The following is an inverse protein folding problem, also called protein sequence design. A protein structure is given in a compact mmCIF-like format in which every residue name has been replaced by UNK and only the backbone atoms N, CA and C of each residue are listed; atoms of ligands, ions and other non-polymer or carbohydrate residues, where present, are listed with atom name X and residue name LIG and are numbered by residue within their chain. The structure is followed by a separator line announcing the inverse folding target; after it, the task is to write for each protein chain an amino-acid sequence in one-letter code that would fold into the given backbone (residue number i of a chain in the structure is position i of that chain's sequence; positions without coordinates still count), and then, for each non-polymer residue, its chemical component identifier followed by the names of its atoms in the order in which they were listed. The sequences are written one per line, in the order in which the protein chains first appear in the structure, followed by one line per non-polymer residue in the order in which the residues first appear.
data_IF_411943169579
#
_entry.id   IF_411943169579
#
_cell.length_a   1.000
_cell.length_b   1.000
_cell.length_c   1.000
_cell.angle_alpha   90.00
_cell.angle_beta   90.00
_cell.angle_gamma   90.00
#
_symmetry.space_group_name_H-M   'P 1'
#
loop_
_entity.id
_entity.type
_entity.pdbx_description
1 polymer ?
#
# COMPACT_ATOMS: atom_id res chain seq x y z
N UNK A 1 7.74 1.95 -20.04
CA UNK A 1 7.82 2.98 -19.54
C UNK A 1 8.33 2.69 -18.14
N UNK A 2 9.16 3.23 -17.20
CA UNK A 2 9.37 3.39 -15.94
C UNK A 2 8.13 3.99 -15.36
N UNK A 3 7.99 2.49 -14.49
CA UNK A 3 6.77 2.84 -13.24
C UNK A 3 6.89 4.14 -12.67
N UNK A 4 5.76 4.98 -12.31
CA UNK A 4 5.56 6.04 -11.62
C UNK A 4 6.08 5.73 -10.04
N UNK A 5 6.47 6.56 -9.58
CA UNK A 5 7.28 6.18 -7.78
C UNK A 5 6.36 5.63 -6.94
N UNK A 6 4.83 6.19 -7.36
CA UNK A 6 3.14 5.49 -6.69
C UNK A 6 3.40 4.26 -6.67
N UNK A 7 3.43 3.56 -8.15
CA UNK A 7 3.39 2.09 -8.46
C UNK A 7 4.34 1.53 -7.63
N UNK A 8 5.46 1.96 -7.58
CA UNK A 8 6.77 1.08 -7.25
C UNK A 8 6.64 1.19 -5.81
N UNK A 9 6.22 2.49 -4.76
CA UNK A 9 5.99 2.01 -3.61
C UNK A 9 4.66 1.15 -3.16
N UNK A 10 3.97 1.18 -3.67
CA UNK A 10 2.73 0.06 -3.56
C UNK A 10 2.95 -1.77 -3.99
N UNK A 11 3.91 -1.40 -4.77
CA UNK A 11 4.48 -2.64 -5.66
C UNK A 11 5.41 -3.24 -3.76
N UNK A 12 6.14 -2.19 -3.33
CA UNK A 12 7.16 -2.69 -2.36
C UNK A 12 6.26 -2.79 -0.99
N UNK A 13 4.89 -2.15 -0.83
CA UNK A 13 4.18 -3.03 0.45
C UNK A 13 3.59 -4.09 -0.02
N UNK A 14 3.22 -4.23 -1.11
CA UNK A 14 2.46 -5.83 -1.67
C UNK A 14 3.20 -6.56 -1.41
N UNK A 15 4.16 -6.53 -1.87
CA UNK A 15 5.46 -7.44 -1.36
C UNK A 15 5.76 -7.84 0.04
N UNK A 16 5.63 -6.77 1.16
CA UNK A 16 5.91 -7.21 2.31
C UNK A 16 4.20 -7.71 2.81
N UNK A 17 3.31 -7.27 2.26
CA UNK A 17 2.06 -8.33 2.34
C UNK A 17 1.98 -9.43 1.76
N UNK A 18 2.59 -10.30 1.21
CA UNK A 18 3.30 -10.98 0.74
C UNK A 18 3.97 -11.96 1.52
N UNK A 19 5.27 -11.70 2.23
CA UNK A 19 6.40 -11.94 2.63
C UNK A 19 5.46 -12.54 4.44
N UNK A 20 5.36 -11.03 4.74
CA UNK A 20 4.73 -11.55 6.40
C UNK A 20 3.36 -11.43 6.21
N UNK A 21 2.68 -11.42 5.60
CA UNK A 21 0.86 -11.19 5.85
C UNK A 21 -0.04 -10.02 5.93
N UNK A 22 -0.66 -9.51 5.36
CA UNK A 22 -1.58 -8.22 5.31
C UNK A 22 -2.02 -7.92 6.83
N UNK A 23 -2.03 -8.71 8.05
CA UNK A 23 -2.19 -8.05 9.34
C UNK A 23 -0.50 -7.90 10.20
N UNK A 24 0.29 -8.42 9.46
CA UNK A 24 1.85 -8.02 9.99
C UNK A 24 2.02 -6.57 9.37
N UNK A 25 1.61 -6.61 8.05
CA UNK A 25 2.43 -5.39 7.21
C UNK A 25 1.65 -4.05 7.61
N UNK A 26 0.41 -4.21 8.28
CA UNK A 26 -0.41 -3.23 8.87
C UNK A 26 -0.11 -2.62 10.17
N UNK A 27 0.02 -3.47 10.62
CA UNK A 27 0.88 -3.39 12.40
C UNK A 27 1.93 -2.30 12.37
N UNK A 28 2.95 -3.13 11.59
CA UNK A 28 4.06 -2.78 10.99
C UNK A 28 3.74 -1.26 10.34
N UNK A 29 2.70 -0.86 9.67
CA UNK A 29 2.67 0.48 8.89
C UNK A 29 2.33 1.18 9.77
N UNK A 30 1.97 1.13 10.87
CA UNK A 30 0.96 2.09 12.10
C UNK A 30 2.83 1.98 13.53
N UNK A 31 3.55 1.85 13.47
CA UNK A 31 4.43 1.50 14.41
C UNK A 31 5.45 2.12 13.83
N UNK A 32 6.37 3.16 13.91
CA UNK A 32 7.17 3.16 13.81
C UNK A 32 8.59 2.42 14.31
N UNK A 33 8.30 1.55 15.11
CA UNK A 33 9.65 1.01 15.73
C UNK A 33 9.47 -0.38 15.04
N UNK A 34 8.20 -1.03 14.73
CA UNK A 34 7.95 -2.38 14.05
C UNK A 34 8.08 -1.78 12.88
N UNK A 35 7.62 -0.81 12.12
CA UNK A 35 8.44 -0.85 10.76
C UNK A 35 10.21 -0.97 10.70
N UNK A 36 10.42 -0.20 11.44
CA UNK A 36 12.16 -0.20 11.19
C UNK A 36 11.98 -1.51 11.49
N UNK A 37 12.24 -2.27 12.32
CA UNK A 37 12.53 -3.59 12.72
C UNK A 37 12.19 -4.38 11.86
N UNK A 38 11.14 -4.55 11.20
CA UNK A 38 10.42 -5.18 9.88
C UNK A 38 11.35 -4.88 8.49
N UNK A 39 11.74 -3.62 8.33
CA UNK A 39 12.10 -3.21 7.45
C UNK A 39 13.53 -3.65 7.16
N UNK A 40 14.48 -3.52 8.57
CA UNK A 40 15.87 -3.88 8.71
C UNK A 40 15.92 -5.63 8.31
N UNK A 41 15.35 -6.34 8.65
CA UNK A 41 14.97 -8.01 8.65
C UNK A 41 14.91 -7.92 7.04
N UNK A 42 14.02 -7.33 6.29
CA UNK A 42 13.55 -7.33 5.06
C UNK A 42 15.51 -6.61 4.12
N UNK A 43 15.65 -5.34 4.59
CA UNK A 43 16.80 -4.58 3.54
C UNK A 43 18.52 -5.23 4.07
N UNK A 44 18.05 -5.67 5.06
CA UNK A 44 19.60 -6.30 5.90
C UNK A 44 20.31 -5.08 6.45
N UNK A 45 19.52 -3.44 6.25
CA UNK A 45 20.77 -2.46 6.74
C UNK A 45 19.32 -1.56 7.44
N UNK A 46 19.57 -0.40 7.97
CA UNK A 46 19.04 0.14 8.62
C UNK A 46 18.27 0.90 7.95
N UNK A 47 16.77 1.27 7.96
CA UNK A 47 15.96 1.84 7.04
C UNK A 47 16.50 3.37 6.95
N UNK A 48 15.95 4.13 6.31
CA UNK A 48 16.56 5.52 6.48
C UNK A 48 15.12 5.82 6.75
N UNK A 49 15.06 7.08 7.78
CA UNK A 49 13.62 8.04 7.98
C UNK A 49 12.75 7.94 6.44
N UNK A 50 13.06 8.03 5.69
CA UNK A 50 12.16 8.68 4.08
C UNK A 50 11.59 7.54 3.89
N UNK A 51 12.71 5.86 3.62
CA UNK A 51 12.23 4.87 3.86
C UNK A 51 10.81 4.29 4.51
N UNK A 52 10.73 4.80 6.04
CA UNK A 52 9.92 4.63 7.15
C UNK A 52 8.76 5.26 6.66
N UNK A 53 8.74 6.53 6.74
CA UNK A 53 7.80 7.96 6.26
C UNK A 53 6.84 7.24 5.65
N UNK A 54 7.86 6.80 3.89
CA UNK A 54 7.03 6.08 2.61
C UNK A 54 6.26 5.04 3.27
N UNK A 55 6.49 4.04 3.95
CA UNK A 55 6.74 2.96 4.13
C UNK A 55 4.75 3.04 5.05
N UNK A 56 4.93 3.86 5.90
CA UNK A 56 3.73 4.28 6.89
C UNK A 56 2.89 4.85 6.07
N UNK A 57 3.03 5.95 5.24
CA UNK A 57 2.19 6.31 4.31
C UNK A 57 1.78 5.55 3.52
N UNK A 58 2.20 4.60 2.87
CA UNK A 58 1.37 3.50 2.18
C UNK A 58 0.61 2.74 2.63
N UNK A 59 1.25 2.46 3.97
CA UNK A 59 -0.01 1.39 4.78
C UNK A 59 -1.08 2.42 4.99
N UNK A 60 -0.96 3.70 5.36
CA UNK A 60 -2.20 4.40 5.68
C UNK A 60 -3.16 4.29 4.47
N UNK A 61 -2.40 5.05 2.99
CA UNK A 61 -2.84 4.81 2.52
C UNK A 61 -3.59 3.65 1.96
N UNK A 62 -3.62 2.61 2.60
CA UNK A 62 -4.00 1.19 2.01
C UNK A 62 -5.09 1.12 3.08
N UNK A 63 -4.87 1.23 4.19
CA UNK A 63 -5.73 0.54 5.58
C UNK A 63 -6.40 1.42 6.11
N UNK A 64 -6.34 2.64 5.79
CA UNK A 64 -7.20 3.75 6.49
C UNK A 64 -7.66 4.48 5.57
N UNK A 65 -6.96 4.94 4.53
CA UNK A 65 -7.93 6.06 3.04
C UNK A 65 -8.57 5.06 1.81
N UNK A 66 -8.14 4.43 1.94
CA UNK A 66 -8.97 3.59 0.87
C UNK A 66 -10.42 2.89 1.10
N UNK A 67 -10.51 2.24 2.41
CA UNK A 67 -12.04 1.71 3.30
C UNK A 67 -12.52 3.32 3.61
N UNK A 68 -11.61 4.41 3.74
CA UNK A 68 -12.78 5.89 4.07
C UNK A 68 -13.26 6.25 2.47
N UNK A 69 -12.14 6.18 1.81
CA UNK A 69 -13.13 6.69 0.37
C UNK A 69 -13.78 5.25 -0.29
N UNK A 70 -14.30 4.89 0.03
CA UNK A 70 -14.93 3.88 -0.19
C UNK A 70 -14.27 2.84 -1.52
N UNK A 71 -13.23 2.52 -0.85
CA UNK A 71 -12.23 1.48 -2.15
C UNK A 71 -11.56 0.21 -0.96
N UNK A 72 -11.92 -0.65 -1.30
CA UNK A 72 -11.10 -2.16 -0.74
C UNK A 72 -10.28 -2.93 -1.99
N UNK A 73 -9.07 -2.93 -1.12
CA UNK A 73 -8.42 -3.99 -2.16
C UNK A 73 -8.74 -5.79 -1.30
N UNK A 74 -8.34 -5.97 -2.69
CA UNK A 74 -8.61 -7.26 -2.72
C UNK A 74 -7.58 -8.32 -2.95
N UNK A 75 -6.39 -8.86 -2.48
CA UNK A 75 -5.61 -9.49 -3.05
C UNK A 75 -6.50 -11.26 -3.50
N UNK A 76 -6.59 -11.28 -5.35
CA UNK A 76 -7.22 -12.85 -6.15
C UNK A 76 -6.32 -13.31 -6.57
N UNK A 77 -6.17 -14.61 -5.77
CA UNK A 77 -5.20 -15.93 -6.19
C UNK A 77 -5.66 -16.44 -7.14
N UNK A 78 -4.33 -16.54 -8.40
CA UNK A 78 -4.40 -17.24 -9.64
C UNK A 78 -3.37 -18.14 -9.94
N UNK A 79 -3.58 -19.70 -10.84
CA UNK A 79 -2.59 -20.35 -10.93
C UNK A 79 -0.88 -19.91 -10.96
N UNK A 80 -1.32 -18.81 -11.53
CA UNK A 80 0.40 -17.95 -11.83
C UNK A 80 0.81 -16.89 -10.71
N UNK A 81 0.05 -16.83 -9.52
CA UNK A 81 0.56 -15.75 -8.57
C UNK A 81 -0.44 -15.11 -7.96
N UNK A 82 -0.93 -13.63 -7.75
CA UNK A 82 -2.04 -12.99 -7.04
C UNK A 82 -1.79 -11.95 -7.73
N UNK A 83 -3.26 -11.43 -8.19
CA UNK A 83 -3.16 -9.71 -8.63
C UNK A 83 -4.20 -8.86 -7.66
N UNK A 84 -3.68 -7.69 -7.43
CA UNK A 84 -4.07 -7.20 -5.87
C UNK A 84 -5.63 -6.28 -7.03
N UNK A 85 -6.91 -6.28 -6.63
CA UNK A 85 -7.92 -5.74 -7.64
C UNK A 85 -8.40 -4.90 -6.29
N UNK A 86 -8.78 -3.78 -7.00
CA UNK A 86 -9.99 -2.66 -5.96
C UNK A 86 -11.24 -2.58 -6.54
N UNK A 87 -11.86 -2.25 -5.77
CA UNK A 87 -13.45 -2.23 -5.92
C UNK A 87 -14.03 -1.01 -5.07
N UNK A 88 -14.69 -0.38 -5.85
CA UNK A 88 -15.56 0.93 -5.42
C UNK A 88 -16.52 0.11 -4.68
N UNK A 89 -16.75 0.68 -2.95
CA UNK A 89 -17.86 -0.16 -2.28
C UNK A 89 -19.26 0.08 -2.84
N UNK A 90 -19.45 1.70 -3.01
CA UNK A 90 -20.62 2.28 -3.51
C UNK A 90 -20.96 1.37 -5.06
N UNK A 91 -20.38 1.18 -5.62
CA UNK A 91 -20.58 0.44 -7.23
C UNK A 91 -20.85 -0.13 -7.22
N UNK A 92 -19.91 -1.04 -6.56
CA UNK A 92 -20.00 -2.53 -6.21
C UNK A 92 -18.32 -3.14 -7.87
N UNK A 93 -18.14 -1.72 -8.33
CA UNK A 93 -17.20 -2.28 -9.59
C UNK A 93 -15.79 -2.20 -9.24
N UNK A 94 -15.45 -3.10 -9.93
CA UNK A 94 -13.71 -2.76 -9.65
C UNK A 94 -13.13 -1.79 -10.47
N UNK A 95 -12.00 -1.39 -10.13
CA UNK A 95 -11.79 0.24 -10.61
C UNK A 95 -10.38 -0.16 -10.80
N UNK A 96 -9.70 0.43 -11.69
CA UNK A 96 -8.05 0.01 -11.79
C UNK A 96 -7.24 1.03 -11.16
N UNK A 97 -6.05 0.98 -10.61
CA UNK A 97 -4.80 1.10 -10.53
C UNK A 97 -5.00 2.67 -10.32
N UNK A 98 -4.96 3.11 -11.51
CA UNK A 98 -5.13 4.77 -11.58
C UNK A 98 -6.21 5.33 -11.02
N UNK A 99 -7.19 5.16 -11.40
CA UNK A 99 -8.68 5.24 -10.86
C UNK A 99 -8.45 5.53 -9.75
N UNK A 100 -7.56 4.15 -8.71
CA UNK A 100 -7.54 4.29 -7.17
C UNK A 100 -6.77 5.05 -6.63
N UNK A 101 -5.72 5.89 -7.19
CA UNK A 101 -4.99 6.33 -7.23
C UNK A 101 -4.80 7.95 -6.91
N UNK A 102 -6.05 8.09 -8.28
CA UNK A 102 -6.62 9.60 -8.42
C UNK A 102 -8.14 10.00 -7.17
N UNK A 103 -8.56 8.84 -7.09
CA UNK A 103 -9.39 8.93 -5.81
C UNK A 103 -8.76 9.45 -4.73
N UNK A 104 -7.57 8.68 -4.06
CA UNK A 104 -6.76 8.87 -3.09
C UNK A 104 -6.73 10.74 -2.86
N UNK A 105 -5.69 10.88 -4.22
CA UNK A 105 -5.50 12.27 -4.26
C UNK A 105 -6.95 13.06 -4.02
N UNK A 106 -7.73 12.76 -4.56
CA UNK A 106 -9.21 13.67 -3.98
C UNK A 106 -9.62 13.90 -3.07
N UNK A 107 -9.61 12.64 -2.09
CA UNK A 107 -10.05 12.50 -1.02
C UNK A 107 -8.81 12.95 -0.09
N UNK A 108 -7.63 13.06 -0.42
CA UNK A 108 -6.68 13.64 0.70
C UNK A 108 -5.81 15.01 0.26
N UNK A 109 -6.86 15.93 -0.73
CA UNK A 109 -6.11 17.12 -0.67
C UNK A 109 -4.97 17.33 -0.99
N UNK A 110 -4.26 17.32 -1.57
CA UNK A 110 -3.06 17.52 -2.49
C UNK A 110 -1.76 16.65 -1.85
N UNK A 111 -1.39 15.43 -2.15
CA UNK A 111 -0.18 15.01 -1.88
C UNK A 111 1.07 16.01 -3.19
N UNK A 112 1.15 17.15 -1.87
CA UNK A 112 2.46 17.96 -2.42
C UNK A 112 3.68 17.38 -2.78
N UNK A 113 4.37 16.60 -3.59
CA UNK A 113 5.49 16.22 -3.67
C UNK A 113 6.60 17.86 -3.75
#
# INVERSE_FOLDING_TARGET
MPKEPAERYMEWLEREEERLGIAATQRASMDIEEAREMLYEELGYDPTESQLSTFMELGKARYEIMPEIGITAYRFERPYGYQMVYQDVKTTLFISYAETTERIKMGWGEWRY
#
